data_IF_940625390509
#
_entry.id   IF_940625390509
#
_cell.length_a   1.000
_cell.length_b   1.000
_cell.length_c   1.000
_cell.angle_alpha   90.00
_cell.angle_beta   90.00
_cell.angle_gamma   90.00
#
_symmetry.space_group_name_H-M   'P 1'
#
loop_
_entity.id
_entity.type
_entity.pdbx_description
1 polymer ?
#
# COMPACT_ATOMS: atom_id res chain seq x y z
N UNK A 1 -2.94 54.81 -5.86
CA UNK A 1 -3.60 54.49 -6.95
C UNK A 1 -2.92 54.74 -8.25
N UNK A 2 -2.25 53.44 -8.33
CA UNK A 2 -1.74 53.45 -9.80
C UNK A 2 -2.98 51.76 -10.18
N UNK A 3 -3.30 51.82 -11.51
CA UNK A 3 -3.69 50.79 -11.77
C UNK A 3 -3.89 49.49 -11.08
N UNK A 4 -5.43 49.51 -10.34
CA UNK A 4 -5.32 48.59 -8.94
C UNK A 4 -5.07 47.17 -9.27
N UNK A 5 -3.95 46.06 -9.68
CA UNK A 5 -4.46 44.99 -9.70
C UNK A 5 -5.39 44.65 -8.40
N UNK A 6 -6.29 43.62 -8.54
CA UNK A 6 -7.38 43.70 -7.10
C UNK A 6 -6.37 42.49 -6.75
N UNK A 7 -5.94 42.35 -5.93
CA UNK A 7 -5.10 40.92 -4.71
C UNK A 7 -6.24 40.23 -3.74
N UNK A 8 -6.68 39.83 -4.23
CA UNK A 8 -7.91 39.32 -2.74
C UNK A 8 -6.72 38.53 -1.10
N UNK A 9 -7.03 38.96 -0.67
CA UNK A 9 -6.76 38.61 0.72
C UNK A 9 -7.71 38.06 1.52
N UNK A 10 -7.97 36.41 1.91
CA UNK A 10 -8.40 35.76 2.69
C UNK A 10 -7.48 35.35 4.01
N UNK A 11 -8.11 36.04 5.29
CA UNK A 11 -8.34 35.53 6.13
C UNK A 11 -8.89 34.41 7.11
N UNK A 12 -8.96 33.06 6.25
CA UNK A 12 -9.24 32.05 6.34
C UNK A 12 -8.29 31.01 5.89
N UNK A 13 -6.92 31.69 5.28
CA UNK A 13 -6.49 30.66 4.16
C UNK A 13 -6.46 30.14 3.28
N UNK A 14 -7.24 30.88 2.78
CA UNK A 14 -8.03 30.57 1.45
C UNK A 14 -7.30 30.89 -0.09
N UNK A 15 -6.90 30.03 -0.85
CA UNK A 15 -6.73 30.23 -1.65
C UNK A 15 -7.69 30.65 -2.77
N UNK A 16 -7.82 31.89 -3.42
CA UNK A 16 -9.23 32.39 -4.19
C UNK A 16 -9.50 31.68 -5.76
N UNK A 17 -8.32 30.69 -5.94
CA UNK A 17 -8.65 29.79 -7.19
C UNK A 17 -9.10 28.44 -6.52
N UNK A 18 -8.34 27.79 -5.58
CA UNK A 18 -8.37 26.44 -5.31
C UNK A 18 -9.13 26.42 -3.99
N UNK A 19 -9.65 27.74 -3.30
CA UNK A 19 -10.84 27.23 -1.71
C UNK A 19 -9.56 27.28 -0.93
N UNK A 20 -10.13 27.03 0.34
CA UNK A 20 -9.48 26.52 1.51
C UNK A 20 -8.43 25.71 1.77
N UNK A 21 -7.26 25.72 1.99
CA UNK A 21 -6.30 25.25 1.76
C UNK A 21 -5.64 24.74 2.98
N UNK A 22 -5.63 25.46 3.85
CA UNK A 22 -5.46 24.66 5.35
C UNK A 22 -6.16 25.48 6.52
N UNK A 23 -6.66 23.89 7.13
CA UNK A 23 -7.23 24.02 8.55
C UNK A 23 -7.17 25.47 9.39
N UNK A 24 -7.85 25.53 10.11
CA UNK A 24 -7.01 26.81 11.25
C UNK A 24 -6.05 26.60 11.99
N UNK A 25 -5.26 27.13 12.04
CA UNK A 25 -3.37 26.63 12.46
C UNK A 25 -3.53 26.55 13.61
N UNK A 26 -3.97 25.97 14.73
CA UNK A 26 -4.20 25.27 16.09
C UNK A 26 -3.11 24.62 16.06
N UNK A 27 -2.29 24.26 17.61
CA UNK A 27 -1.39 23.51 17.82
C UNK A 27 -2.04 21.98 17.89
N UNK A 28 -3.01 21.92 17.61
CA UNK A 28 -3.52 20.96 16.95
C UNK A 28 -3.28 20.07 15.63
N UNK A 29 -3.28 20.98 14.83
CA UNK A 29 -3.17 20.72 13.43
C UNK A 29 -1.30 19.94 13.21
N UNK A 30 -0.40 20.01 14.49
CA UNK A 30 0.98 19.91 14.38
C UNK A 30 1.44 18.69 14.90
N UNK A 31 0.39 18.12 15.28
CA UNK A 31 -0.13 16.91 16.14
C UNK A 31 -0.06 15.51 15.04
N UNK A 32 0.56 14.78 15.22
CA UNK A 32 0.35 13.30 14.30
C UNK A 32 -0.40 12.66 15.22
N UNK A 33 -1.10 12.63 16.50
CA UNK A 33 -1.80 12.23 17.90
C UNK A 33 -3.02 12.70 17.11
N UNK A 34 -3.27 13.56 15.95
CA UNK A 34 -4.22 14.00 15.86
C UNK A 34 -5.33 14.17 14.68
N UNK A 35 -6.37 13.39 14.35
CA UNK A 35 -6.59 13.88 12.73
C UNK A 35 -6.69 14.74 12.11
N UNK A 36 -6.72 15.88 12.66
CA UNK A 36 -6.56 17.10 12.05
C UNK A 36 -5.23 17.69 11.61
N UNK A 37 -4.16 16.93 12.07
CA UNK A 37 -2.88 16.83 11.95
C UNK A 37 -1.90 15.68 11.25
N UNK A 38 -2.17 14.19 11.66
CA UNK A 38 -1.82 13.01 11.56
C UNK A 38 -2.48 12.77 9.70
N UNK A 39 -1.65 12.15 8.99
CA UNK A 39 -1.46 11.45 7.72
C UNK A 39 -2.62 10.80 8.04
N UNK A 40 -3.40 10.57 6.59
CA UNK A 40 -4.66 10.29 6.61
C UNK A 40 -4.64 8.73 6.27
N UNK A 41 -3.83 8.37 5.61
CA UNK A 41 -3.13 7.24 5.10
C UNK A 41 -3.07 5.92 6.08
N UNK A 42 -2.00 6.53 6.92
CA UNK A 42 -1.47 5.76 8.24
C UNK A 42 -1.90 6.12 9.61
N UNK A 43 -2.70 7.47 9.36
CA UNK A 43 -3.18 7.87 10.59
C UNK A 43 -2.56 8.67 11.76
N UNK A 44 -0.89 8.80 10.96
CA UNK A 44 -0.14 9.22 12.32
C UNK A 44 1.31 7.81 12.70
N UNK A 45 0.77 6.99 12.15
CA UNK A 45 1.72 5.77 12.75
C UNK A 45 3.01 6.40 11.80
N UNK A 46 2.86 6.26 10.78
CA UNK A 46 4.18 6.60 9.75
C UNK A 46 4.32 5.39 9.48
N UNK A 47 3.88 4.16 9.10
CA UNK A 47 4.09 3.03 8.39
C UNK A 47 2.50 2.66 8.33
N UNK A 48 2.78 1.53 7.20
CA UNK A 48 1.42 1.04 6.87
C UNK A 48 1.84 -0.69 6.78
N UNK A 49 1.25 -1.29 6.85
CA UNK A 49 0.91 -3.15 7.17
C UNK A 49 0.75 -3.82 5.80
N UNK A 50 2.17 -4.27 4.95
CA UNK A 50 1.89 -4.60 3.69
C UNK A 50 2.68 -5.84 3.92
N UNK A 51 1.86 -6.76 3.00
CA UNK A 51 2.29 -8.47 2.30
C UNK A 51 3.81 -7.67 2.25
N UNK A 52 4.79 -8.86 2.03
CA UNK A 52 5.91 -8.53 2.07
C UNK A 52 6.48 -9.19 1.09
N UNK A 53 7.01 -9.34 -0.08
CA UNK A 53 7.91 -10.38 -1.13
C UNK A 53 8.51 -10.86 -0.48
N UNK A 54 9.53 -10.87 -0.12
CA UNK A 54 10.23 -12.10 0.62
C UNK A 54 9.54 -13.39 1.48
N UNK A 55 8.44 -12.30 2.13
CA UNK A 55 7.78 -13.43 3.10
C UNK A 55 7.14 -14.26 2.60
N UNK A 56 6.24 -13.57 1.58
CA UNK A 56 4.96 -14.13 0.76
C UNK A 56 5.53 -15.75 -0.05
N UNK A 57 7.09 -15.07 -1.18
CA UNK A 57 7.60 -15.55 -2.11
C UNK A 57 8.43 -16.87 -1.96
N UNK A 58 8.32 -18.07 -1.79
CA UNK A 58 9.50 -18.38 -2.38
C UNK A 58 9.90 -18.60 -3.60
N UNK A 59 11.15 -17.84 -4.08
CA UNK A 59 11.95 -17.66 -5.07
C UNK A 59 12.70 -19.05 -5.74
N UNK A 60 12.47 -20.08 -5.02
CA UNK A 60 13.31 -21.19 -5.80
C UNK A 60 12.56 -22.34 -5.37
N UNK A 61 11.31 -21.78 -5.35
CA UNK A 61 10.28 -23.26 -5.49
C UNK A 61 9.25 -22.79 -6.96
N UNK A 62 8.58 -23.68 -7.63
CA UNK A 62 7.70 -23.85 -8.93
C UNK A 62 7.00 -23.37 -8.65
N UNK A 63 5.79 -22.98 -9.47
CA UNK A 63 3.99 -22.61 -8.69
C UNK A 63 3.57 -23.76 -9.17
N UNK A 64 4.16 -25.07 -9.42
CA UNK A 64 3.26 -26.33 -9.10
C UNK A 64 3.68 -26.78 -7.94
N UNK A 65 4.72 -26.66 -7.59
CA UNK A 65 5.22 -26.87 -6.03
C UNK A 65 4.81 -25.43 -4.68
N UNK A 66 4.18 -24.67 -5.41
CA UNK A 66 2.71 -23.74 -4.31
C UNK A 66 4.58 -22.81 -4.17
N UNK A 67 4.86 -21.85 -4.87
CA UNK A 67 6.10 -20.97 -4.31
C UNK A 67 5.27 -19.73 -3.33
N UNK A 68 3.96 -19.99 -3.79
CA UNK A 68 3.29 -18.54 -2.96
C UNK A 68 3.13 -19.18 -1.47
N UNK A 69 3.41 -18.58 -0.16
CA UNK A 69 3.54 -19.64 1.15
C UNK A 69 2.45 -19.42 2.02
N UNK A 70 1.27 -18.43 1.67
CA UNK A 70 0.60 -18.21 2.49
C UNK A 70 -0.68 -19.49 1.78
N UNK A 71 -0.32 -19.96 0.52
CA UNK A 71 -1.10 -21.03 -0.10
C UNK A 71 -0.96 -21.94 0.36
N UNK A 72 0.42 -22.49 0.76
CA UNK A 72 0.71 -23.63 0.56
C UNK A 72 -0.08 -25.29 1.10
N UNK A 73 -0.71 -24.24 2.66
CA UNK A 73 -1.47 -24.95 3.63
C UNK A 73 -2.66 -24.83 4.19
N UNK A 74 -3.51 -23.71 2.91
CA UNK A 74 -4.96 -23.98 2.63
C UNK A 74 -5.70 -24.17 2.35
N UNK A 75 -6.85 -24.84 3.26
CA UNK A 75 -7.87 -25.87 2.93
C UNK A 75 -8.61 -24.94 1.14
N UNK A 76 -8.72 -23.81 1.53
CA UNK A 76 -8.55 -22.87 0.05
C UNK A 76 -7.52 -23.28 -1.12
N UNK A 77 -6.42 -23.79 -1.22
CA UNK A 77 -5.28 -24.18 -1.95
C UNK A 77 -5.68 -24.87 -3.25
N UNK A 78 -6.08 -25.97 -3.14
CA UNK A 78 -6.66 -26.26 -4.57
C UNK A 78 -7.65 -25.30 -5.82
N UNK A 79 -8.50 -24.78 -4.80
CA UNK A 79 -9.36 -23.79 -6.04
C UNK A 79 -8.15 -22.69 -6.54
N UNK A 80 -7.58 -22.12 -5.38
CA UNK A 80 -7.08 -20.91 -5.75
C UNK A 80 -5.60 -21.54 -6.64
N UNK A 81 -4.84 -22.78 -6.57
CA UNK A 81 -3.89 -23.27 -7.01
C UNK A 81 -4.18 -23.61 -8.85
N UNK A 82 -5.25 -24.25 -8.79
CA UNK A 82 -6.20 -24.11 -10.02
C UNK A 82 -6.22 -22.57 -10.76
N UNK A 83 -6.74 -21.99 -10.39
CA UNK A 83 -6.58 -19.97 -11.16
C UNK A 83 -5.73 -19.78 -11.12
N UNK A 84 -4.25 -20.25 -10.49
CA UNK A 84 -2.89 -19.65 -10.72
C UNK A 84 -2.30 -20.52 -11.74
N UNK A 85 -2.66 -21.90 -11.64
CA UNK A 85 -2.34 -22.52 -13.25
C UNK A 85 -2.66 -22.58 -14.23
N UNK A 86 -4.11 -22.21 -14.21
CA UNK A 86 -4.98 -21.66 -15.55
C UNK A 86 -4.33 -20.09 -16.05
N UNK A 87 -3.88 -19.52 -15.04
CA UNK A 87 -4.02 -18.33 -15.25
C UNK A 87 -2.07 -18.17 -16.11
N UNK A 88 -1.43 -19.19 -15.74
CA UNK A 88 0.02 -19.02 -16.45
C UNK A 88 -0.20 -20.08 -17.58
N UNK A 89 -0.92 -20.52 -17.79
CA UNK A 89 -1.40 -21.45 -19.25
C UNK A 89 -1.95 -20.50 -19.97
N UNK A 90 -2.92 -19.49 -19.98
CA UNK A 90 -3.55 -18.37 -21.02
C UNK A 90 -2.14 -17.39 -21.07
N UNK A 91 -1.31 -17.14 -20.34
CA UNK A 91 -0.29 -16.55 -20.25
C UNK A 91 1.11 -16.80 -21.08
N UNK A 92 1.34 -18.24 -20.92
CA UNK A 92 2.46 -18.98 -21.61
C UNK A 92 3.51 -19.13 -20.50
N UNK A 93 2.97 -18.75 -19.06
CA UNK A 93 3.90 -18.56 -18.11
C UNK A 93 4.27 -20.11 -17.58
N UNK A 94 5.51 -20.53 -18.02
CA UNK A 94 5.92 -21.64 -17.15
C UNK A 94 5.91 -21.86 -15.79
N UNK A 95 5.09 -23.31 -15.50
CA UNK A 95 5.09 -23.72 -14.25
C UNK A 95 6.08 -24.45 -13.12
N UNK A 96 6.96 -24.80 -14.06
CA UNK A 96 8.06 -25.78 -13.81
C UNK A 96 9.32 -25.17 -13.15
N UNK A 97 9.48 -23.89 -13.67
CA UNK A 97 10.81 -23.21 -12.86
C UNK A 97 10.66 -22.05 -12.08
N UNK A 98 12.03 -22.34 -11.04
CA UNK A 98 11.88 -21.69 -10.09
C UNK A 98 10.98 -20.34 -10.39
N UNK A 99 10.40 -19.76 -9.59
CA UNK A 99 9.72 -18.28 -9.75
C UNK A 99 10.71 -17.37 -9.59
N UNK A 100 11.59 -17.23 -9.06
CA UNK A 100 12.75 -16.19 -9.03
C UNK A 100 13.48 -16.27 -11.05
N UNK A 101 13.11 -17.11 -11.67
CA UNK A 101 13.85 -17.27 -12.53
C UNK A 101 12.56 -16.70 -14.01
N UNK A 102 11.53 -16.83 -13.62
CA UNK A 102 10.35 -16.00 -14.40
C UNK A 102 10.77 -14.50 -15.07
N UNK A 103 10.11 -14.40 -15.89
CA UNK A 103 10.23 -12.74 -16.52
C UNK A 103 9.86 -11.72 -15.36
N UNK A 104 10.13 -10.42 -15.63
CA UNK A 104 9.64 -9.47 -15.04
C UNK A 104 7.86 -9.56 -15.53
N UNK A 105 7.71 -9.58 -16.21
CA UNK A 105 5.94 -9.34 -17.11
C UNK A 105 5.08 -10.39 -16.44
N UNK A 106 5.95 -11.84 -16.53
CA UNK A 106 5.21 -12.91 -15.81
C UNK A 106 4.72 -13.45 -14.41
N UNK A 107 5.93 -12.46 -13.79
CA UNK A 107 6.14 -12.25 -11.99
C UNK A 107 4.98 -11.17 -11.95
N UNK A 108 4.67 -10.07 -12.86
CA UNK A 108 3.69 -9.00 -12.49
C UNK A 108 2.14 -9.02 -12.77
N UNK A 109 2.06 -10.46 -13.58
CA UNK A 109 0.99 -10.93 -14.26
C UNK A 109 0.60 -11.64 -12.69
N UNK A 110 1.20 -12.67 -11.91
CA UNK A 110 1.36 -13.49 -11.01
C UNK A 110 0.80 -12.78 -10.09
N UNK A 111 1.62 -11.39 -9.30
CA UNK A 111 1.88 -10.90 -8.46
C UNK A 111 0.31 -9.71 -8.45
N UNK A 112 0.42 -9.26 -9.10
CA UNK A 112 -0.54 -7.78 -9.03
C UNK A 112 -2.02 -7.99 -10.15
N UNK A 113 -1.55 -8.92 -11.08
CA UNK A 113 -3.00 -9.27 -11.72
C UNK A 113 -2.99 -9.10 -13.32
N UNK A 114 -3.87 -9.87 -14.29
CA UNK A 114 -4.06 -10.03 -15.52
C UNK A 114 -4.34 -8.12 -16.43
N UNK A 115 -4.25 -6.96 -15.42
CA UNK A 115 -4.47 -5.90 -16.33
C UNK A 115 -6.12 -5.53 -16.43
N UNK A 116 -6.98 -6.28 -15.73
CA UNK A 116 -8.24 -6.31 -16.35
C UNK A 116 -8.84 -7.54 -17.43
N UNK A 117 -7.44 -8.06 -18.22
CA UNK A 117 -7.82 -9.06 -19.09
C UNK A 117 -8.32 -10.19 -18.49
N UNK A 118 -9.36 -10.85 -18.83
CA UNK A 118 -10.81 -12.07 -18.57
C UNK A 118 -10.36 -13.26 -18.85
N UNK A 119 -9.92 -14.00 -17.85
CA UNK A 119 -9.82 -15.73 -18.51
C UNK A 119 -11.04 -16.69 -17.59
N UNK A 120 -10.82 -17.23 -18.69
CA UNK A 120 -12.19 -18.43 -18.65
C UNK A 120 -11.05 -19.33 -17.61
N UNK A 121 -11.72 -19.33 -16.14
CA UNK A 121 -11.76 -20.32 -15.43
C UNK A 121 -12.80 -21.57 -15.33
N UNK A 122 -11.56 -22.71 -15.83
CA UNK A 122 -12.98 -24.36 -15.49
C UNK A 122 -12.78 -24.79 -14.37
N UNK A 123 -13.67 -25.04 -13.61
CA UNK A 123 -13.90 -25.88 -12.14
C UNK A 123 -14.54 -27.46 -12.32
N UNK A 124 -13.50 -28.01 -12.22
CA UNK A 124 -14.05 -29.80 -12.19
C UNK A 124 -14.53 -30.10 -10.52
N UNK A 125 -15.39 -29.77 -10.44
CA UNK A 125 -16.11 -31.05 -8.82
C UNK A 125 -15.48 -32.31 -8.71
N UNK A 126 -15.52 -32.91 -8.09
CA UNK A 126 -15.78 -34.38 -7.75
C UNK A 126 -16.45 -35.08 -7.98
N UNK A 127 -18.03 -34.23 -8.06
CA UNK A 127 -18.79 -35.43 -8.23
C UNK A 127 -19.51 -34.94 -9.84
N UNK A 128 -18.45 -34.58 -10.62
CA UNK A 128 -18.65 -34.28 -12.11
C UNK A 128 -19.02 -33.68 -13.07
N UNK A 129 -19.60 -32.58 -11.98
CA UNK A 129 -20.40 -31.05 -12.11
C UNK A 129 -19.12 -30.23 -12.81
N UNK A 130 -18.72 -29.29 -13.90
CA UNK A 130 -17.99 -28.79 -13.88
C UNK A 130 -18.82 -27.11 -14.52
N UNK A 131 -18.19 -26.14 -13.90
CA UNK A 131 -18.86 -24.72 -14.10
C UNK A 131 -17.38 -23.84 -15.05
N UNK A 132 -17.82 -23.08 -15.52
CA UNK A 132 -17.00 -22.11 -16.33
C UNK A 132 -17.17 -20.81 -15.70
N UNK A 133 -15.69 -20.39 -15.38
CA UNK A 133 -16.11 -18.34 -14.53
C UNK A 133 -15.21 -17.94 -15.58
N UNK A 134 -15.75 -16.68 -16.50
CA UNK A 134 -15.13 -15.66 -17.28
C UNK A 134 -14.87 -14.30 -16.21
N UNK A 135 -13.63 -14.12 -15.19
CA UNK A 135 -12.90 -12.92 -14.78
C UNK A 135 -11.65 -12.83 -15.02
N UNK A 136 -10.80 -11.72 -14.57
CA UNK A 136 -9.31 -11.05 -14.43
C UNK A 136 -8.68 -12.03 -13.20
N UNK A 137 -8.00 -12.31 -13.36
CA UNK A 137 -7.02 -12.54 -12.05
C UNK A 137 -6.57 -11.29 -11.18
N UNK A 138 -6.75 -11.67 -10.30
CA UNK A 138 -6.95 -10.59 -9.44
C UNK A 138 -5.31 -9.86 -8.96
N UNK A 139 -4.88 -11.24 -8.99
CA UNK A 139 -2.85 -10.98 -8.48
C UNK A 139 -2.40 -11.73 -7.10
N UNK A 140 -1.69 -12.13 -6.81
CA UNK A 140 -1.73 -12.86 -5.08
C UNK A 140 -1.47 -11.45 -4.17
N UNK A 141 -1.35 -10.33 -4.40
CA UNK A 141 -1.03 -9.53 -3.46
C UNK A 141 -2.53 -8.61 -3.00
N UNK A 142 -3.45 -8.85 -4.07
CA UNK A 142 -4.29 -8.05 -3.80
C UNK A 142 -5.51 -9.53 -3.32
N UNK A 143 -5.59 -10.46 -3.59
CA UNK A 143 -6.16 -11.69 -3.25
C UNK A 143 -5.70 -11.74 -1.55
N UNK A 144 -4.40 -11.64 -1.13
CA UNK A 144 -3.85 -11.84 0.24
C UNK A 144 -4.81 -10.93 1.01
N UNK A 145 -4.69 -9.43 0.58
CA UNK A 145 -5.04 -7.88 1.19
C UNK A 145 -6.56 -8.20 1.07
N UNK A 146 -7.77 -8.36 0.21
CA UNK A 146 -8.69 -8.71 0.34
C UNK A 146 -9.27 -10.24 1.56
N UNK A 147 -8.91 -11.22 1.53
CA UNK A 147 -8.50 -12.21 2.31
C UNK A 147 -8.12 -11.48 3.70
N UNK A 148 -7.33 -10.98 4.07
CA UNK A 148 -6.94 -10.37 5.00
C UNK A 148 -8.07 -9.74 5.50
N UNK A 149 -8.81 -8.27 5.06
CA UNK A 149 -9.69 -7.85 5.31
C UNK A 149 -10.88 -8.18 5.73
N UNK A 150 -11.31 -9.18 4.64
CA UNK A 150 -12.74 -9.99 4.80
C UNK A 150 -12.58 -11.06 5.91
N UNK A 151 -11.52 -12.10 6.60
CA UNK A 151 -11.32 -12.76 7.33
C UNK A 151 -12.30 -12.84 8.75
N UNK A 152 -13.18 -13.26 9.28
CA UNK A 152 -13.88 -13.19 10.51
C UNK A 152 -13.04 -14.43 11.50
N UNK A 153 -12.36 -15.13 10.86
CA UNK A 153 -11.39 -15.82 11.55
C UNK A 153 -9.85 -15.49 12.11
N UNK A 154 -9.77 -15.73 13.45
CA UNK A 154 -8.35 -14.77 13.87
C UNK A 154 -7.59 -15.37 14.07
N UNK A 155 -7.65 -17.03 13.69
CA UNK A 155 -6.08 -18.08 13.35
C UNK A 155 -5.86 -17.46 11.92
N UNK A 156 -6.83 -17.62 10.60
CA UNK A 156 -6.22 -16.86 9.21
C UNK A 156 -6.02 -15.87 9.17
N UNK A 157 -6.20 -14.45 10.08
CA UNK A 157 -6.11 -13.26 10.58
C UNK A 157 -4.34 -13.03 10.57
N UNK A 158 -4.03 -14.04 12.03
CA UNK A 158 -2.47 -14.22 12.73
C UNK A 158 -1.90 -14.91 11.89
N UNK A 159 -2.13 -15.32 10.89
CA UNK A 159 -1.68 -16.40 10.48
C UNK A 159 -1.09 -15.89 9.18
N UNK A 160 -2.22 -14.78 8.53
CA UNK A 160 -1.36 -13.89 7.10
C UNK A 160 -0.75 -13.32 7.81
N UNK A 161 -0.88 -12.20 8.54
CA UNK A 161 -0.19 -11.15 9.75
C UNK A 161 1.31 -11.64 9.83
N UNK A 162 1.59 -12.73 9.52
CA UNK A 162 3.20 -13.22 9.71
C UNK A 162 4.09 -13.16 8.55
N UNK A 163 3.14 -12.82 7.34
CA UNK A 163 3.49 -12.45 5.98
C UNK A 163 3.81 -11.09 5.54
N UNK A 164 3.62 -10.74 6.65
CA UNK A 164 2.79 -9.32 6.45
C UNK A 164 4.55 -8.45 7.40
N UNK A 165 5.04 -7.05 6.99
CA UNK A 165 6.01 -6.31 7.57
C UNK A 165 5.38 -4.87 7.40
N UNK A 166 5.98 -3.68 8.41
CA UNK A 166 5.68 -2.45 8.41
C UNK A 166 6.93 -1.66 7.50
N UNK A 167 6.03 -0.91 6.38
CA UNK A 167 6.49 -0.14 5.42
C UNK A 167 6.42 1.14 5.63
N UNK A 168 7.59 1.95 5.36
CA UNK A 168 6.69 3.49 5.20
C UNK A 168 5.67 3.95 4.68
N UNK A 169 4.62 4.83 5.49
CA UNK A 169 3.55 5.11 4.89
C UNK A 169 3.94 6.23 3.14
N UNK A 170 3.29 5.42 2.48
CA UNK A 170 3.32 5.49 0.74
C UNK A 170 3.52 7.03 0.77
N UNK A 171 2.16 7.87 1.42
CA UNK A 171 1.38 8.93 1.35
C UNK A 171 2.32 9.88 2.11
N UNK A 172 2.82 10.03 3.31
CA UNK A 172 4.02 10.92 4.28
C UNK A 172 5.30 9.97 4.53
N UNK A 173 5.98 9.07 3.96
CA UNK A 173 7.14 8.79 3.83
C UNK A 173 7.96 8.51 5.64
N UNK A 174 6.78 8.14 6.11
CA UNK A 174 7.48 8.04 7.67
C UNK A 174 7.28 9.64 8.52
N UNK A 175 6.94 10.61 7.65
CA UNK A 175 6.79 12.04 8.81
C UNK A 175 5.43 12.20 9.30
N UNK A 176 4.44 11.22 9.11
CA UNK A 176 2.97 10.96 10.01
C UNK A 176 2.18 12.18 9.72
N UNK A 177 2.64 13.43 9.63
CA UNK A 177 2.27 14.56 8.85
C UNK A 177 1.22 14.44 7.58
N UNK A 178 0.33 15.13 7.86
CA UNK A 178 -0.93 15.39 6.56
C UNK A 178 0.62 16.49 5.55
N UNK A 179 0.01 16.65 4.04
CA UNK A 179 0.56 17.22 3.09
C UNK A 179 0.68 18.77 3.65
N UNK A 180 -0.10 18.91 4.06
CA UNK A 180 -0.31 20.52 4.52
C UNK A 180 0.36 21.05 5.66
N UNK A 181 -0.21 20.60 6.46
CA UNK A 181 0.73 20.73 7.93
C UNK A 181 2.52 20.62 7.19
N UNK A 182 2.99 19.80 6.57
CA UNK A 182 4.41 19.57 6.08
C UNK A 182 4.99 20.63 5.46
N UNK A 183 3.99 21.12 4.51
CA UNK A 183 4.78 22.50 4.00
C UNK A 183 4.85 24.10 4.96
N UNK A 184 4.20 23.58 6.07
CA UNK A 184 4.65 24.63 7.05
C UNK A 184 5.71 25.52 7.38
N UNK A 185 6.81 25.76 7.50
CA UNK A 185 7.79 25.83 8.06
C UNK A 185 8.11 27.22 8.63
N UNK A 186 9.27 27.09 9.53
CA UNK A 186 9.43 28.36 10.30
C UNK A 186 11.03 28.39 10.62
N UNK A 187 11.67 29.20 10.24
CA UNK A 187 13.16 29.60 9.57
C UNK A 187 13.50 28.79 8.88
N UNK A 188 12.93 28.42 7.68
CA UNK A 188 13.19 27.70 6.51
C UNK A 188 13.38 26.00 6.59
N UNK A 189 12.93 25.54 8.08
CA UNK A 189 12.98 23.88 8.02
C UNK A 189 11.52 23.92 8.78
N UNK A 190 10.50 22.22 8.01
CA UNK A 190 9.13 22.20 8.66
C UNK A 190 9.22 20.94 9.72
N UNK A 191 8.43 21.01 10.38
CA UNK A 191 8.27 19.89 11.74
C UNK A 191 8.87 18.61 11.23
N UNK A 192 8.70 18.19 10.15
CA UNK A 192 9.20 16.58 9.92
C UNK A 192 10.89 16.98 9.49
N UNK A 193 10.81 18.33 9.50
CA UNK A 193 12.75 17.87 9.27
C UNK A 193 13.53 18.28 10.84
N UNK A 194 12.69 19.23 11.36
CA UNK A 194 12.98 18.97 12.85
C UNK A 194 13.19 17.84 13.55
N UNK A 195 12.07 17.02 13.27
CA UNK A 195 11.84 15.71 14.38
C UNK A 195 13.19 14.89 13.64
N UNK A 196 13.75 14.62 12.31
CA UNK A 196 14.57 14.03 12.30
C UNK A 196 15.85 14.33 12.68
N UNK A 197 16.09 15.90 12.96
CA UNK A 197 17.54 16.18 13.61
C UNK A 197 18.17 15.42 14.73
N UNK A 198 19.25 14.88 15.13
CA UNK A 198 19.77 15.39 16.43
C UNK A 198 19.19 16.06 17.35
N UNK A 199 19.43 15.63 18.88
CA UNK A 199 19.08 17.03 19.97
C UNK A 199 19.84 18.02 19.38
N UNK A 200 21.00 18.02 18.94
CA UNK A 200 22.42 18.79 18.89
C UNK A 200 21.82 19.67 17.76
N UNK A 201 21.60 18.98 16.46
CA UNK A 201 20.95 20.12 16.07
C UNK A 201 19.53 20.75 15.52
N UNK A 202 18.97 20.18 16.39
CA UNK A 202 17.78 20.81 16.75
C UNK A 202 17.78 21.89 17.66
N UNK A 203 18.35 21.80 18.47
CA UNK A 203 19.06 23.37 19.33
C UNK A 203 20.09 24.24 18.69
N UNK A 204 20.29 24.02 17.70
CA UNK A 204 21.39 24.75 16.53
C UNK A 204 20.79 25.85 16.42
N UNK A 205 19.52 24.88 15.22
CA UNK A 205 18.44 25.22 14.44
C UNK A 205 17.23 26.41 15.20
N UNK A 206 16.96 25.90 16.32
CA UNK A 206 15.81 26.51 17.46
C UNK A 206 16.79 28.07 17.73
N UNK A 207 18.04 27.60 18.08
CA UNK A 207 18.92 29.09 18.41
C UNK A 207 18.92 30.00 17.47
N UNK A 208 19.10 29.88 16.59
CA UNK A 208 19.57 30.50 14.91
C UNK A 208 17.95 31.27 14.30
N UNK A 209 16.60 30.80 14.96
CA UNK A 209 15.47 31.92 15.13
C UNK A 209 15.38 32.73 15.97
N UNK A 210 16.03 34.03 15.35
CA UNK A 210 15.98 35.32 15.73
C UNK A 210 15.69 36.32 14.58
#
# INVERSE_FOLDING_TARGET
>A
TEEGEFIPYSEEFACPTHGSFLPEMSPRVFSFNNPLGACPTCQGLGVERSFSHDLVIDRTATVGEGCIRPFRRSMMSGWYRSQMTQTCEHFGIPIDIPFGELDGDSRDIMLNGSGGEAINFEFNSEKGSSYTMSRPWEGVFSRLARTYKDTSSERTRSRLSSFMTDEPCTNCRGDKLNDAVCKVTVGGINLPGISRCSVLEALAVVQNWR
#
